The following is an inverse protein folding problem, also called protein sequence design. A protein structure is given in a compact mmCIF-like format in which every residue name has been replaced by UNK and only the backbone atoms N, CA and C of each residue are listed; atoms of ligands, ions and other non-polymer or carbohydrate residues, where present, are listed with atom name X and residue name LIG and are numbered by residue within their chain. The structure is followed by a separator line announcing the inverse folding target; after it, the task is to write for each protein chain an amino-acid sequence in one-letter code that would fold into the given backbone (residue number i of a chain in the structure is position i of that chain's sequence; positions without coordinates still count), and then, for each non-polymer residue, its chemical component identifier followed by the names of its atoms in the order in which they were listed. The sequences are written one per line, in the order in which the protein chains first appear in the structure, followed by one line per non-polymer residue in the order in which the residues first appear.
data_IF_649837977759
#
_entry.id   IF_649837977759
#
_cell.length_a   1.000
_cell.length_b   1.000
_cell.length_c   1.000
_cell.angle_alpha   90.00
_cell.angle_beta   90.00
_cell.angle_gamma   90.00
#
_symmetry.space_group_name_H-M   'P 1'
#
loop_
_entity.id
_entity.type
_entity.pdbx_description
1 polymer ?
#
# COMPACT_ATOMS: atom_id res chain seq x y z
N UNK A 1 11.40 3.92 9.37
CA UNK A 1 10.16 4.43 10.27
C UNK A 1 9.35 5.82 9.89
N UNK A 2 9.95 6.62 9.74
CA UNK A 2 9.78 8.23 9.59
C UNK A 2 9.58 8.43 8.35
N UNK A 3 10.57 7.63 7.41
CA UNK A 3 10.35 7.66 5.70
C UNK A 3 8.96 7.13 5.41
N UNK A 4 8.00 6.59 5.95
CA UNK A 4 6.87 6.39 5.66
C UNK A 4 5.80 7.46 6.38
N UNK A 5 6.05 8.61 7.51
CA UNK A 5 4.77 9.12 7.77
C UNK A 5 4.97 10.37 6.82
N UNK A 6 3.46 9.98 6.57
CA UNK A 6 2.87 11.60 5.69
C UNK A 6 3.40 10.99 4.00
N UNK A 7 3.67 9.96 3.65
CA UNK A 7 3.61 9.23 2.21
C UNK A 7 1.66 9.02 2.24
N UNK A 8 1.76 9.13 1.00
CA UNK A 8 0.39 9.01 0.10
C UNK A 8 0.62 7.31 -0.35
N UNK A 9 -0.09 5.83 0.00
CA UNK A 9 0.18 4.80 -0.60
C UNK A 9 -1.53 4.29 -0.59
N UNK A 10 -1.18 3.65 -1.85
CA UNK A 10 -2.12 2.69 -2.66
C UNK A 10 -2.26 1.50 -1.67
N UNK A 11 -3.65 1.50 -1.13
CA UNK A 11 -4.47 0.56 -0.47
C UNK A 11 -5.51 -0.31 -1.52
N UNK A 12 -5.63 -1.40 -1.17
CA UNK A 12 -6.72 -2.60 -1.34
C UNK A 12 -7.54 -3.02 -0.31
N UNK A 13 -8.83 -2.41 -0.37
CA UNK A 13 -9.54 -2.09 1.27
C UNK A 13 -10.74 -3.69 1.08
N UNK A 14 -10.90 -3.99 -0.29
CA UNK A 14 -11.94 -4.71 -0.76
C UNK A 14 -11.72 -6.44 -0.66
N UNK A 15 -10.37 -6.33 0.38
CA UNK A 15 -9.96 -8.13 0.34
C UNK A 15 -10.17 -8.30 2.07
N UNK A 16 -10.47 -9.62 2.35
CA UNK A 16 -10.90 -9.77 3.78
C UNK A 16 -9.69 -9.96 4.75
N UNK A 17 -9.94 -9.61 5.93
CA UNK A 17 -8.73 -9.32 6.88
C UNK A 17 -7.42 -10.45 6.61
N UNK A 18 -6.47 -10.68 6.88
CA UNK A 18 -5.42 -11.66 7.09
C UNK A 18 -4.95 -11.65 8.03
N UNK A 19 -4.68 -12.84 8.53
CA UNK A 19 -3.73 -13.22 9.81
C UNK A 19 -2.37 -12.77 9.21
N UNK A 20 -1.20 -11.85 9.05
CA UNK A 20 0.01 -11.71 8.84
C UNK A 20 0.95 -12.02 10.21
N UNK A 21 1.83 -13.08 10.58
CA UNK A 21 2.50 -13.23 11.61
C UNK A 21 2.04 -12.81 13.01
N UNK A 22 0.89 -13.29 13.42
CA UNK A 22 -0.12 -12.80 14.38
C UNK A 22 -0.40 -11.48 14.81
N UNK A 23 -0.37 -10.62 13.35
CA UNK A 23 -1.41 -9.25 13.10
C UNK A 23 -2.32 -8.97 12.45
N UNK A 24 -3.22 -8.65 12.36
CA UNK A 24 -4.75 -8.56 11.41
C UNK A 24 -4.08 -7.52 10.45
N UNK A 25 -4.02 -7.68 9.13
CA UNK A 25 -3.77 -7.07 8.10
C UNK A 25 -4.99 -6.98 7.46
N UNK A 26 -5.55 -5.15 7.57
CA UNK A 26 -7.35 -4.82 7.26
C UNK A 26 -6.92 -4.15 5.86
N UNK A 27 -5.87 -4.59 4.97
CA UNK A 27 -6.00 -4.03 3.87
C UNK A 27 -4.44 -4.68 3.31
N UNK A 28 -4.14 -4.41 2.27
CA UNK A 28 -3.19 -4.79 1.20
C UNK A 28 -2.27 -3.49 0.51
N UNK A 29 -0.90 -3.14 0.44
CA UNK A 29 -0.15 -2.02 0.11
C UNK A 29 -0.02 -2.54 -1.38
N UNK A 30 -0.41 -1.52 -2.83
CA UNK A 30 0.56 -2.40 -3.75
C UNK A 30 2.11 -1.53 -3.88
N UNK A 31 2.37 -2.38 -4.33
CA UNK A 31 3.81 -2.48 -4.62
C UNK A 31 4.03 -3.25 -6.14
N UNK A 32 4.97 -2.94 -6.92
CA UNK A 32 5.51 -2.86 -8.09
C UNK A 32 6.75 -3.69 -8.17
N UNK A 33 6.81 -5.10 -8.44
CA UNK A 33 8.35 -5.87 -8.31
C UNK A 33 8.56 -6.16 -9.71
N UNK A 34 9.64 -6.25 -10.23
CA UNK A 34 10.35 -6.36 -11.16
C UNK A 34 10.93 -7.58 -10.95
N UNK A 35 10.68 -8.79 -11.63
CA UNK A 35 10.70 -9.97 -11.85
C UNK A 35 11.96 -10.53 -10.93
N UNK A 36 12.13 -10.97 -9.94
CA UNK A 36 12.52 -11.80 -8.82
C UNK A 36 13.52 -10.23 -7.65
N UNK A 37 13.22 -8.95 -8.35
CA UNK A 37 13.49 -7.59 -7.53
C UNK A 37 12.68 -7.46 -6.08
N UNK A 38 13.29 -6.49 -5.77
CA UNK A 38 12.71 -5.81 -4.13
C UNK A 38 11.26 -5.03 -4.99
N UNK A 39 10.28 -5.34 -3.98
CA UNK A 39 8.99 -4.87 -4.16
C UNK A 39 9.02 -2.96 -4.06
N UNK A 40 8.78 -2.30 -5.16
CA UNK A 40 8.39 -0.74 -4.63
C UNK A 40 7.31 -0.30 -4.43
N UNK A 41 7.08 0.43 -3.98
CA UNK A 41 5.95 1.00 -3.17
C UNK A 41 5.32 1.94 -4.45
N UNK A 42 3.75 1.90 -4.63
CA UNK A 42 3.44 2.66 -5.45
C UNK A 42 2.51 4.16 -4.67
N UNK A 43 3.60 5.23 -5.44
CA UNK A 43 2.90 6.28 -5.16
C UNK A 43 2.45 7.15 -6.27
N UNK A 44 2.00 8.43 -5.89
CA UNK A 44 1.30 9.58 -6.90
C UNK A 44 2.46 10.55 -6.64
N UNK A 45 3.09 11.10 -7.95
CA UNK A 45 3.36 12.21 -8.54
C UNK A 45 2.86 13.10 -7.97
N UNK A 46 1.76 13.33 -7.12
CA UNK A 46 1.17 14.72 -6.76
C UNK A 46 0.52 14.50 -5.50
N UNK A 47 0.10 14.96 -5.09
CA UNK A 47 -1.47 15.19 -3.37
C UNK A 47 -2.51 14.77 -4.26
N UNK A 48 -3.02 13.57 -3.36
CA UNK A 48 -4.06 12.87 -3.97
C UNK A 48 -4.94 12.50 -2.50
N UNK A 49 -5.81 13.57 -2.40
CA UNK A 49 -6.98 13.15 -1.70
C UNK A 49 -7.20 11.81 -0.80
N UNK A 50 -6.91 11.92 0.66
CA UNK A 50 -6.98 10.06 1.23
C UNK A 50 -8.65 9.64 0.37
N UNK A 51 -8.76 8.49 0.29
CA UNK A 51 -9.66 7.97 -0.14
C UNK A 51 -10.22 8.12 -1.66
N UNK A 52 -9.39 9.12 -2.37
CA UNK A 52 -9.68 8.60 -3.30
C UNK A 52 -9.34 7.61 -4.55
N UNK A 53 -10.51 7.38 -5.17
CA UNK A 53 -10.82 5.89 -5.77
C UNK A 53 -9.91 5.95 -6.52
N UNK A 54 -9.03 4.54 -6.94
CA UNK A 54 -8.34 4.14 -8.28
C UNK A 54 -9.10 3.16 -9.44
N UNK A 55 -8.72 3.68 -10.21
CA UNK A 55 -9.28 3.27 -11.48
C UNK A 55 -8.68 2.69 -12.80
#
# INVERSE_FOLDING_TARGET
PESLVGKTVVIVFNLKPAKLMGIESNGMILAASPDGGKPTLVSFDGDVPPGSRIR
#
